data_IF_092699077552
#
_entry.id   IF_092699077552
#
_cell.length_a   1.000
_cell.length_b   1.000
_cell.length_c   1.000
_cell.angle_alpha   90.00
_cell.angle_beta   90.00
_cell.angle_gamma   90.00
#
_symmetry.space_group_name_H-M   'P 1'
#
loop_
_entity.id
_entity.type
_entity.pdbx_description
1 polymer ?
#
# COMPACT_ATOMS: atom_id res chain seq x y z
N UNK A 1 -13.76 1.87 17.20
CA UNK A 1 -12.59 1.65 16.49
C UNK A 1 -11.21 1.81 16.26
N UNK A 2 -9.97 1.20 16.34
CA UNK A 2 -8.64 2.30 16.17
C UNK A 2 -8.93 3.31 15.49
N UNK A 3 -7.90 3.98 15.74
CA UNK A 3 -7.10 5.07 14.95
C UNK A 3 -6.99 4.92 14.06
N UNK A 4 -7.10 5.66 12.38
CA UNK A 4 -6.41 4.64 11.46
C UNK A 4 -5.70 6.35 11.06
N UNK A 5 -4.78 6.16 10.31
CA UNK A 5 -3.72 7.07 9.68
C UNK A 5 -4.07 7.13 7.64
N UNK A 6 -4.18 7.70 6.92
CA UNK A 6 -4.40 7.68 5.93
C UNK A 6 -3.87 8.41 5.40
N UNK A 7 -2.65 7.56 4.29
CA UNK A 7 -1.90 8.13 3.15
C UNK A 7 -1.71 8.15 1.76
N UNK A 8 -2.35 9.04 1.05
CA UNK A 8 -3.15 8.50 -0.45
C UNK A 8 -3.41 9.47 -1.43
N UNK A 9 -4.09 9.74 -2.45
CA UNK A 9 -4.94 10.64 -2.53
C UNK A 9 -6.02 11.35 -2.36
N UNK A 10 -6.90 10.32 -1.22
CA UNK A 10 -8.14 10.48 -0.85
C UNK A 10 -9.60 9.79 -2.32
N UNK A 11 -10.31 10.14 -2.38
CA UNK A 11 -11.76 9.77 -2.44
C UNK A 11 -12.32 8.03 -2.20
N UNK A 12 -12.33 7.30 -3.38
CA UNK A 12 -13.50 6.41 -2.85
C UNK A 12 -12.96 5.55 -1.99
N UNK A 13 -11.25 4.90 -1.60
CA UNK A 13 -11.00 4.36 -0.40
C UNK A 13 -11.59 5.38 1.07
N UNK A 14 -10.89 6.24 1.21
CA UNK A 14 -10.60 7.29 2.36
C UNK A 14 -12.48 7.35 2.68
N UNK A 15 -13.57 7.90 1.60
CA UNK A 15 -14.71 7.85 1.80
C UNK A 15 -15.27 6.68 2.47
N UNK A 16 -14.96 6.05 2.06
CA UNK A 16 -15.40 4.30 2.19
C UNK A 16 -15.37 3.73 3.88
N UNK A 17 -14.05 4.26 3.86
CA UNK A 17 -13.36 3.87 5.37
C UNK A 17 -14.05 4.92 6.12
N UNK A 18 -14.11 5.92 6.15
CA UNK A 18 -15.18 7.03 7.00
C UNK A 18 -16.56 6.46 6.96
N UNK A 19 -17.05 6.20 5.94
CA UNK A 19 -18.56 5.12 5.86
C UNK A 19 -18.99 4.22 6.69
N UNK A 20 -17.51 3.61 6.97
CA UNK A 20 -17.71 2.22 7.55
C UNK A 20 -16.87 2.75 9.43
N UNK A 21 -17.26 4.18 9.27
CA UNK A 21 -16.95 4.45 10.89
C UNK A 21 -15.51 4.34 11.60
N UNK A 22 -14.62 4.37 10.34
CA UNK A 22 -13.01 4.47 10.78
C UNK A 22 -13.04 6.00 11.32
N UNK A 23 -12.15 6.08 12.57
CA UNK A 23 -11.93 7.62 12.61
C UNK A 23 -10.10 7.71 12.19
N UNK A 24 -10.06 8.49 10.81
CA UNK A 24 -9.30 8.56 10.26
C UNK A 24 -8.61 9.83 11.22
N UNK A 25 -7.19 9.81 11.64
CA UNK A 25 -6.55 10.79 12.56
C UNK A 25 -5.39 11.60 11.23
N UNK A 26 -5.13 12.91 11.94
CA UNK A 26 -4.34 13.35 11.87
C UNK A 26 -2.98 13.44 12.00
N UNK A 27 -1.23 13.17 11.38
CA UNK A 27 0.05 13.62 12.27
C UNK A 27 0.13 13.75 14.01
N UNK A 28 -1.29 14.75 14.64
CA UNK A 28 -0.87 15.09 15.87
C UNK A 28 -1.22 13.98 16.52
N UNK A 29 -1.78 12.93 16.28
CA UNK A 29 -3.01 12.23 17.19
C UNK A 29 -1.48 10.49 16.82
N UNK A 30 -2.17 9.50 17.84
CA UNK A 30 -2.23 8.29 17.56
C UNK A 30 -2.64 7.71 16.77
N UNK A 31 -2.27 6.51 15.79
CA UNK A 31 -2.68 5.32 15.11
C UNK A 31 -2.41 4.57 14.79
N UNK A 32 -2.81 3.60 15.29
CA UNK A 32 -2.61 1.87 15.23
C UNK A 32 -2.78 1.16 13.93
N UNK A 33 -3.76 1.73 13.12
CA UNK A 33 -3.57 1.49 11.60
C UNK A 33 -3.20 2.38 10.72
N UNK A 34 -2.17 1.93 10.07
CA UNK A 34 -2.06 2.70 8.56
C UNK A 34 -2.00 2.18 7.34
N UNK A 35 -2.91 3.19 6.68
CA UNK A 35 -3.08 2.92 5.15
C UNK A 35 -2.62 3.64 4.43
N UNK A 36 -1.75 3.14 3.54
CA UNK A 36 -1.19 3.99 2.21
C UNK A 36 -1.46 3.73 1.09
N UNK A 37 -1.94 4.56 0.05
CA UNK A 37 -2.34 4.14 -1.29
C UNK A 37 -1.82 4.67 -2.35
N UNK A 38 -1.39 3.94 -2.94
CA UNK A 38 0.18 4.04 -4.20
C UNK A 38 -0.34 4.77 -5.37
N UNK A 39 -1.87 4.37 -5.39
CA UNK A 39 -2.06 4.13 -6.96
C UNK A 39 -1.55 5.50 -7.62
N UNK A 40 -1.92 5.63 -9.29
CA UNK A 40 -1.74 6.58 -9.80
C UNK A 40 -1.97 7.68 -9.40
N UNK A 41 -1.29 8.87 -9.05
CA UNK A 41 -1.22 10.20 -9.07
C UNK A 41 -1.30 11.26 -10.23
N UNK A 42 -1.98 10.72 -11.21
CA UNK A 42 -2.47 11.30 -12.48
C UNK A 42 -1.47 12.36 -12.45
N UNK A 43 -0.43 12.33 -11.86
CA UNK A 43 0.97 13.04 -12.16
C UNK A 43 0.95 13.10 -13.94
N UNK A 44 1.30 13.66 -15.18
CA UNK A 44 1.73 13.76 -16.30
C UNK A 44 2.87 13.34 -16.75
N UNK A 45 4.06 13.64 -15.60
CA UNK A 45 5.38 13.48 -15.70
C UNK A 45 5.39 11.92 -15.15
N UNK A 46 6.30 11.03 -15.84
CA UNK A 46 6.57 9.45 -15.12
C UNK A 46 7.51 10.01 -13.65
N UNK A 47 8.53 11.00 -13.77
CA UNK A 47 9.71 10.95 -12.76
C UNK A 47 8.66 12.21 -11.78
N UNK A 48 8.11 12.67 -12.22
CA UNK A 48 6.89 13.13 -11.05
C UNK A 48 6.11 12.14 -10.27
N UNK A 49 5.42 11.19 -11.43
CA UNK A 49 4.70 10.12 -10.40
C UNK A 49 5.37 9.17 -9.36
N UNK A 50 6.33 8.69 -9.93
CA UNK A 50 8.01 7.90 -9.13
C UNK A 50 8.05 8.81 -7.50
N UNK A 51 8.14 10.05 -7.81
CA UNK A 51 9.03 10.84 -6.57
C UNK A 51 7.89 10.82 -5.26
N UNK A 52 6.67 11.19 -6.34
CA UNK A 52 5.52 11.13 -5.20
C UNK A 52 5.36 9.69 -4.41
N UNK A 53 5.06 9.19 -5.26
CA UNK A 53 5.13 7.43 -4.23
C UNK A 53 5.97 7.43 -3.25
N UNK A 54 7.02 7.39 -3.83
CA UNK A 54 8.70 7.49 -2.82
C UNK A 54 8.27 8.06 -1.56
N UNK A 55 7.96 9.39 -1.56
CA UNK A 55 7.69 10.27 -0.84
C UNK A 55 6.96 10.43 0.10
N UNK A 56 5.46 9.52 -0.23
CA UNK A 56 4.24 9.19 0.21
C UNK A 56 4.69 7.61 0.82
N UNK A 57 5.21 6.82 0.85
CA UNK A 57 5.72 5.69 1.38
C UNK A 57 6.74 6.09 2.84
N UNK A 58 7.88 6.81 2.56
CA UNK A 58 8.75 7.37 3.15
C UNK A 58 8.33 8.22 4.31
N UNK A 59 7.31 9.16 4.05
CA UNK A 59 6.66 9.42 5.17
C UNK A 59 5.40 8.77 6.18
N UNK A 60 5.32 7.60 5.22
CA UNK A 60 4.70 6.71 5.85
C UNK A 60 5.54 5.65 7.01
N UNK A 61 6.70 4.95 6.40
CA UNK A 61 7.85 4.89 7.04
C UNK A 61 8.69 5.40 8.35
N UNK A 62 8.81 6.56 8.08
CA UNK A 62 9.07 8.17 9.06
C UNK A 62 8.00 7.86 10.42
N UNK A 63 6.56 8.01 9.94
CA UNK A 63 5.76 7.67 10.99
C UNK A 63 5.82 6.71 11.82
N UNK A 64 5.79 5.46 10.94
CA UNK A 64 5.97 4.30 11.64
C UNK A 64 7.17 3.98 12.73
N UNK A 65 8.11 5.28 11.87
CA UNK A 65 9.73 4.80 13.48
C UNK A 65 9.39 5.79 14.60
N UNK A 66 8.25 6.83 14.56
CA UNK A 66 7.63 7.44 15.38
C UNK A 66 6.57 7.05 16.31
N UNK A 67 5.82 5.64 15.94
CA UNK A 67 4.63 5.91 16.69
C UNK A 67 4.93 4.39 16.60
N UNK A 68 3.86 3.62 17.91
CA UNK A 68 3.92 2.05 17.67
C UNK A 68 2.39 1.98 17.10
N UNK A 69 2.97 1.64 15.57
CA UNK A 69 1.88 1.37 14.84
C UNK A 69 1.38 -0.29 14.83
N UNK A 70 0.40 -0.91 14.95
CA UNK A 70 -0.04 -2.51 15.01
C UNK A 70 0.05 -3.00 13.68
N UNK A 71 -0.37 -2.01 12.58
CA UNK A 71 -0.88 -2.85 11.24
C UNK A 71 -0.63 -1.97 10.29
N UNK A 72 0.20 -2.10 9.18
CA UNK A 72 0.41 -1.28 8.00
C UNK A 72 -0.04 -2.30 6.34
N UNK A 73 -1.31 -1.15 6.30
CA UNK A 73 -1.76 -1.89 5.27
C UNK A 73 -1.23 -1.08 3.54
N UNK A 74 -0.53 -1.75 2.84
CA UNK A 74 -0.25 -0.41 1.01
C UNK A 74 -0.90 -1.31 0.02
N UNK A 75 -1.94 -0.39 -0.51
CA UNK A 75 -2.55 -0.63 -1.46
C UNK A 75 -1.81 -0.17 -2.74
N UNK A 76 -1.43 -1.37 -3.59
CA UNK A 76 -1.17 -0.72 -4.94
C UNK A 76 -1.60 -1.02 -6.41
N UNK A 77 -0.98 -1.01 -7.06
CA UNK A 77 -1.42 -1.38 -8.32
C UNK A 77 -0.92 -2.56 -8.97
N UNK A 78 -0.95 -3.30 -9.61
CA UNK A 78 0.07 -4.76 -10.48
C UNK A 78 0.90 -4.37 -11.53
N UNK A 79 1.22 -3.12 -11.48
CA UNK A 79 2.04 -2.71 -12.08
C UNK A 79 3.85 -2.98 -11.79
N UNK A 80 3.92 -3.65 -10.97
CA UNK A 80 5.38 -4.29 -10.20
C UNK A 80 5.23 -5.49 -10.95
N UNK A 81 4.52 -5.89 -11.71
CA UNK A 81 4.70 -7.30 -11.83
C UNK A 81 3.94 -7.41 -13.49
N UNK A 82 3.10 -6.49 -14.20
CA UNK A 82 2.58 -6.53 -15.19
C UNK A 82 3.43 -6.06 -16.58
N UNK A 83 4.50 -5.89 -16.44
CA UNK A 83 5.46 -6.08 -17.38
C UNK A 83 6.12 -6.75 -18.22
N UNK A 84 7.17 -6.73 -18.88
CA UNK A 84 7.78 -7.62 -20.03
C UNK A 84 8.96 -8.20 -18.84
N UNK A 85 9.04 -9.85 -18.79
CA UNK A 85 9.96 -10.18 -18.18
C UNK A 85 11.62 -10.25 -18.72
N UNK A 86 12.35 -10.34 -18.49
CA UNK A 86 14.12 -9.99 -18.55
C UNK A 86 14.15 -10.98 -19.58
N UNK A 87 14.54 -10.73 -21.05
CA UNK A 87 14.99 -11.93 -21.75
C UNK A 87 15.58 -12.92 -21.81
N UNK A 88 15.28 -14.05 -21.85
CA UNK A 88 15.49 -15.22 -21.28
C UNK A 88 14.88 -15.96 -20.56
N UNK A 89 14.26 -15.48 -19.35
CA UNK A 89 13.29 -15.84 -18.81
C UNK A 89 12.01 -16.64 -18.97
N UNK A 90 11.83 -17.88 -18.76
CA UNK A 90 10.76 -18.82 -18.96
C UNK A 90 9.44 -18.45 -18.69
N UNK A 91 9.83 -18.36 -17.64
CA UNK A 91 8.54 -17.46 -16.14
C UNK A 91 8.45 -16.08 -16.22
N UNK A 92 6.94 -15.78 -15.43
CA UNK A 92 6.61 -14.38 -14.92
C UNK A 92 6.74 -14.36 -13.41
N UNK A 93 7.87 -15.03 -13.13
CA UNK A 93 8.05 -15.68 -11.64
C UNK A 93 8.94 -14.22 -10.97
N UNK A 94 8.38 -12.82 -10.85
CA UNK A 94 9.11 -11.81 -10.19
C UNK A 94 8.33 -11.00 -10.86
N UNK A 95 9.35 -9.65 -10.00
CA UNK A 95 9.10 -8.17 -10.16
C UNK A 95 9.16 -7.96 -11.96
N UNK A 96 8.35 -7.46 -12.22
CA UNK A 96 8.37 -7.15 -13.77
C UNK A 96 7.77 -5.69 -14.63
N UNK A 97 8.27 -4.52 -13.91
CA UNK A 97 8.02 -3.57 -14.10
C UNK A 97 7.77 -3.08 -14.79
N UNK A 98 6.10 -2.31 -15.12
CA UNK A 98 5.63 -1.74 -16.46
C UNK A 98 6.29 -0.34 -16.32
N UNK A 99 7.16 -0.27 -16.96
CA UNK A 99 7.85 1.21 -17.00
C UNK A 99 7.97 2.04 -15.39
N UNK A 100 8.35 3.30 -15.85
CA UNK A 100 8.44 3.56 -14.39
C UNK A 100 7.74 3.90 -13.35
N UNK A 101 6.36 3.57 -14.40
CA UNK A 101 5.50 3.56 -12.78
C UNK A 101 5.33 2.58 -12.16
N UNK A 102 5.92 1.23 -12.91
CA UNK A 102 6.02 -0.09 -12.17
C UNK A 102 6.63 -0.32 -10.80
N UNK A 103 8.20 0.86 -11.11
CA UNK A 103 8.83 1.05 -10.00
C UNK A 103 8.43 1.74 -8.68
N UNK A 104 6.99 2.48 -9.13
CA UNK A 104 6.85 3.26 -7.70
C UNK A 104 6.21 1.62 -7.23
N UNK A 105 5.23 1.28 -7.66
CA UNK A 105 4.38 -0.08 -7.22
C UNK A 105 5.35 -0.97 -6.53
N UNK A 106 6.76 -1.58 -7.12
CA UNK A 106 7.90 -2.44 -6.46
C UNK A 106 8.26 -1.92 -5.24
N UNK A 107 8.83 -0.56 -5.48
CA UNK A 107 9.19 0.89 -4.03
C UNK A 107 8.06 0.32 -3.05
N UNK A 108 6.98 0.55 -3.60
CA UNK A 108 6.11 0.64 -2.15
C UNK A 108 6.11 -0.63 -1.57
N UNK A 109 5.84 -2.07 -2.56
CA UNK A 109 6.01 -3.38 -2.27
C UNK A 109 7.10 -3.51 -0.99
N UNK A 110 8.44 -3.12 -1.48
CA UNK A 110 9.73 -3.19 -1.06
C UNK A 110 10.02 -2.43 0.15
N UNK A 111 9.73 -1.32 0.17
CA UNK A 111 9.60 -0.54 1.31
C UNK A 111 8.47 -1.12 2.60
N UNK A 112 7.52 -1.57 2.25
CA UNK A 112 6.38 -2.27 3.28
C UNK A 112 7.42 -3.54 4.01
N UNK A 113 7.61 -4.30 2.95
CA UNK A 113 8.99 -5.12 3.67
C UNK A 113 9.74 -4.53 4.85
N UNK A 114 10.14 -3.18 5.12
CA UNK A 114 10.72 -2.67 6.07
C UNK A 114 9.89 -2.66 7.54
N UNK A 115 8.71 -2.42 7.02
CA UNK A 115 7.47 -2.57 8.31
C UNK A 115 7.37 -3.54 9.43
N UNK A 116 8.10 -4.78 8.72
CA UNK A 116 7.27 -6.19 9.35
C UNK A 116 8.87 -6.23 10.08
N UNK A 117 10.24 -5.59 9.44
CA UNK A 117 11.37 -5.48 9.78
C UNK A 117 11.79 -5.14 11.49
N UNK A 118 10.37 -4.51 11.69
CA UNK A 118 10.25 -3.49 13.35
C UNK A 118 9.39 -3.57 14.21
N UNK A 119 8.49 -5.29 13.57
CA UNK A 119 7.54 -5.67 14.48
C UNK A 119 6.02 -5.13 13.91
N UNK A 120 5.65 -5.23 12.70
CA UNK A 120 4.28 -4.55 12.59
C UNK A 120 3.80 -5.31 11.75
N UNK A 121 2.90 -5.72 11.68
CA UNK A 121 1.54 -7.02 11.01
C UNK A 121 1.56 -5.54 9.30
N UNK A 122 2.05 -6.32 8.41
CA UNK A 122 2.27 -5.84 7.54
C UNK A 122 1.14 -6.58 6.26
N UNK A 123 0.25 -6.08 5.67
CA UNK A 123 -0.70 -6.30 4.25
C UNK A 123 -0.34 -5.70 2.98
N UNK A 124 0.02 -6.40 2.31
CA UNK A 124 -0.27 -5.44 0.38
C UNK A 124 -1.08 -5.87 -0.55
N UNK A 125 -1.57 -4.77 -0.57
CA UNK A 125 -3.27 -5.22 -1.48
C UNK A 125 -2.72 -4.82 -3.21
N UNK A 126 -2.20 -5.81 -3.82
CA UNK A 126 -2.34 -5.34 -5.55
C UNK A 126 -3.88 -5.68 -6.20
N UNK A 127 -3.63 -4.29 -6.95
CA UNK A 127 -5.19 -4.11 -6.83
C UNK A 127 -5.00 -3.96 -8.52
N UNK A 128 -5.73 -4.69 -9.72
CA UNK A 128 -6.24 -4.76 -10.92
C UNK A 128 -7.22 -4.26 -11.37
N UNK A 129 -8.50 -3.82 -10.18
CA UNK A 129 -9.39 -3.24 -10.68
C UNK A 129 -10.00 -2.45 -9.15
N UNK A 130 -10.43 -0.91 -9.25
CA UNK A 130 -11.33 -0.43 -8.21
C UNK A 130 -12.36 -1.10 -7.81
N UNK A 131 -13.22 -1.77 -8.54
CA UNK A 131 -14.39 -2.68 -7.60
C UNK A 131 -13.76 -3.47 -6.46
N UNK A 132 -12.80 -4.11 -6.84
CA UNK A 132 -12.10 -5.07 -6.12
C UNK A 132 -11.66 -4.44 -4.91
N UNK A 133 -11.06 -3.10 -5.07
CA UNK A 133 -10.13 -2.51 -3.94
C UNK A 133 -10.86 -2.51 -2.75
N UNK A 134 -12.25 -2.04 -2.66
CA UNK A 134 -13.20 -1.79 -1.85
C UNK A 134 -13.28 -3.53 -0.55
N UNK A 135 -13.89 -4.39 -1.45
CA UNK A 135 -13.54 -5.31 -0.89
C UNK A 135 -12.45 -6.36 -0.35
N UNK A 136 -11.58 -5.82 -0.93
CA UNK A 136 -10.14 -6.75 -0.97
C UNK A 136 -9.58 -5.60 0.47
N UNK A 137 -10.07 -4.60 0.93
CA UNK A 137 -9.83 -3.80 2.20
C UNK A 137 -10.62 -4.34 2.98
N UNK A 138 -12.00 -4.18 2.89
CA UNK A 138 -12.82 -4.69 3.59
C UNK A 138 -12.06 -5.92 4.11
N UNK A 139 -11.95 -7.18 3.40
CA UNK A 139 -11.52 -8.25 3.99
C UNK A 139 -10.51 -8.43 4.40
N UNK A 140 -9.58 -7.61 4.27
CA UNK A 140 -8.17 -7.13 4.86
C UNK A 140 -8.68 -6.85 6.31
N UNK A 141 -8.78 -5.74 6.83
CA UNK A 141 -9.41 -5.36 7.62
C UNK A 141 -9.91 -6.31 8.79
N UNK A 142 -11.21 -7.34 8.32
CA UNK A 142 -11.97 -7.71 8.87
C UNK A 142 -11.01 -9.21 9.27
N UNK A 143 -9.95 -9.41 8.63
CA UNK A 143 -9.25 -10.60 8.94
C UNK A 143 -8.05 -10.35 9.52
N UNK A 144 -7.67 -9.06 9.53
CA UNK A 144 -6.52 -8.56 10.80
C UNK A 144 -6.02 -10.05 11.92
N UNK A 145 -5.23 -10.67 11.17
CA UNK A 145 -4.39 -11.42 11.74
C UNK A 145 -3.10 -11.30 12.82
N UNK A 146 -2.58 -10.40 13.72
CA UNK A 146 -1.49 -9.88 13.98
C UNK A 146 -0.07 -11.04 14.45
N UNK A 147 -0.64 -12.08 14.19
CA UNK A 147 0.45 -13.06 14.41
C UNK A 147 0.98 -13.52 12.55
N UNK A 148 0.53 -12.73 11.52
CA UNK A 148 0.76 -12.68 10.37
C UNK A 148 2.10 -11.61 9.87
N UNK A 149 2.59 -11.62 10.06
CA UNK A 149 3.61 -10.51 9.76
C UNK A 149 3.75 -9.65 8.65
N UNK A 150 3.84 -10.40 7.82
CA UNK A 150 3.50 -10.03 5.96
C UNK A 150 2.95 -11.18 5.40
N UNK A 151 1.65 -10.21 4.35
CA UNK A 151 0.48 -11.25 3.58
C UNK A 151 0.47 -10.06 2.31
N UNK A 152 1.13 -10.61 0.74
CA UNK A 152 0.75 -10.21 -0.03
C UNK A 152 -0.90 -10.61 -0.56
N UNK A 153 -1.96 -9.49 -1.59
CA UNK A 153 -2.74 -9.90 -1.49
C UNK A 153 -3.26 -9.86 -3.07
N UNK A 154 -2.90 -10.70 -3.48
CA UNK A 154 -3.28 -10.15 -5.22
C UNK A 154 -4.99 -10.44 -5.61
N UNK A 155 -5.44 -9.01 -6.38
CA UNK A 155 -6.53 -9.38 -6.21
C UNK A 155 -6.77 -9.76 -7.80
N UNK A 156 -7.44 -10.91 -7.94
CA UNK A 156 -7.78 -11.99 -9.13
C UNK A 156 -8.75 -11.35 -9.90
#
# INVERSE_FOLDING_TARGET
MPNLRYFGRGGSVLEHLQSKGWTVVDASKKAEIMVVETFDNKKGNTLERLQSTVELIRKALDEIEQHQLQSFIVITDSSSVSGNPRQGLQTHNGACPNGVHGFGSLTAETLARKAVQIGICTRVLRIADDDKKIRNLDETLDSLDFSVSYRLIQAV
#
